data_IF_516731049354
#
_entry.id   IF_516731049354
#
_cell.length_a   1.000
_cell.length_b   1.000
_cell.length_c   1.000
_cell.angle_alpha   90.00
_cell.angle_beta   90.00
_cell.angle_gamma   90.00
#
_symmetry.space_group_name_H-M   'P 1'
#
loop_
_entity.id
_entity.type
_entity.pdbx_description
1 polymer ?
#
# COMPACT_ATOMS: atom_id res chain seq x y z
N UNK A 1 28.05 10.63 10.45
CA UNK A 1 27.29 10.87 9.95
C UNK A 1 26.52 9.44 9.72
N UNK A 2 27.33 8.05 9.78
CA UNK A 2 25.67 6.62 9.94
C UNK A 2 24.48 7.11 10.72
N UNK A 3 24.72 7.72 11.66
CA UNK A 3 23.64 7.93 12.62
C UNK A 3 22.38 9.28 12.18
N UNK A 4 23.11 9.93 11.28
CA UNK A 4 21.99 10.91 10.91
C UNK A 4 21.60 10.48 9.33
N UNK A 5 22.08 9.49 8.49
CA UNK A 5 21.59 8.68 7.95
C UNK A 5 20.67 7.61 8.41
N UNK A 6 20.90 7.13 9.53
CA UNK A 6 19.79 5.66 10.28
C UNK A 6 18.46 7.01 10.56
N UNK A 7 18.73 7.81 11.06
CA UNK A 7 17.43 8.76 11.41
C UNK A 7 16.70 9.15 10.38
N UNK A 8 17.54 9.26 9.59
CA UNK A 8 16.49 10.08 7.75
C UNK A 8 15.87 8.65 7.29
N UNK A 9 16.12 7.36 7.70
CA UNK A 9 15.66 6.21 7.14
C UNK A 9 14.33 5.84 7.62
N UNK A 10 14.75 5.63 9.46
CA UNK A 10 13.76 5.40 10.26
C UNK A 10 12.93 6.81 10.16
N UNK A 11 12.71 7.60 9.97
CA UNK A 11 11.56 8.76 9.96
C UNK A 11 10.93 8.17 8.68
N UNK A 12 11.58 8.17 7.46
CA UNK A 12 11.22 7.66 6.05
C UNK A 12 10.51 6.85 6.09
N UNK A 13 10.44 5.73 6.79
CA UNK A 13 9.97 4.35 6.96
C UNK A 13 8.53 4.86 7.32
N UNK A 14 8.79 5.85 8.54
CA UNK A 14 6.87 5.60 9.20
C UNK A 14 5.65 6.77 8.03
N UNK A 15 6.21 6.81 7.22
CA UNK A 15 5.62 7.82 6.45
C UNK A 15 4.17 7.25 5.72
N UNK A 16 4.75 5.89 5.14
CA UNK A 16 3.71 5.55 4.58
C UNK A 16 2.37 4.90 5.64
N UNK A 17 2.89 4.84 6.63
CA UNK A 17 1.59 4.37 7.49
C UNK A 17 0.97 5.82 8.24
N UNK A 18 1.47 6.84 7.90
CA UNK A 18 0.86 8.61 8.28
C UNK A 18 0.39 8.56 6.63
N UNK A 19 0.49 8.62 5.83
CA UNK A 19 -0.24 8.60 4.29
C UNK A 19 -1.68 7.51 4.55
N UNK A 20 -1.48 6.17 5.13
CA UNK A 20 -2.08 5.96 4.99
C UNK A 20 -3.64 5.69 6.14
N UNK A 21 -3.16 6.50 7.17
CA UNK A 21 -3.92 7.26 8.23
C UNK A 21 -4.55 8.28 7.75
N UNK A 22 -3.64 9.45 7.11
CA UNK A 22 -4.24 10.21 6.40
C UNK A 22 -5.53 10.37 5.68
N UNK A 23 -5.39 9.55 4.39
CA UNK A 23 -6.44 8.84 3.46
C UNK A 23 -7.69 8.10 4.46
N UNK A 24 -7.46 7.62 5.55
CA UNK A 24 -8.75 6.64 6.11
C UNK A 24 -9.13 8.05 6.77
N UNK A 25 -8.62 9.39 7.76
CA UNK A 25 -9.45 10.29 8.02
C UNK A 25 -9.59 11.26 7.13
N UNK A 26 -9.55 11.23 6.05
CA UNK A 26 -10.16 11.90 4.78
C UNK A 26 -11.76 11.84 3.91
N UNK A 27 -11.14 10.20 4.31
CA UNK A 27 -12.55 9.54 3.83
C UNK A 27 -13.52 9.58 5.19
N UNK A 28 -13.26 9.39 6.60
CA UNK A 28 -14.16 9.65 7.69
C UNK A 28 -14.84 11.05 7.40
N UNK A 29 -14.07 11.98 7.62
CA UNK A 29 -14.42 13.32 6.68
C UNK A 29 -15.21 13.62 6.18
N UNK A 30 -15.13 13.29 5.05
CA UNK A 30 -16.26 12.47 3.91
C UNK A 30 -17.32 12.00 4.02
N UNK A 31 -17.71 11.36 5.37
CA UNK A 31 -18.55 10.17 5.77
C UNK A 31 -19.24 11.12 6.67
N UNK A 32 -18.74 11.57 7.42
CA UNK A 32 -19.47 12.39 8.28
C UNK A 32 -20.01 14.05 8.06
N UNK A 33 -19.13 14.25 6.99
CA UNK A 33 -19.88 15.37 6.54
C UNK A 33 -19.00 17.16 6.56
N UNK A 34 -18.03 16.74 7.62
CA UNK A 34 -16.52 17.81 7.89
C UNK A 34 -16.60 17.82 6.77
N UNK A 35 -16.03 17.64 5.87
CA UNK A 35 -15.32 17.88 5.06
C UNK A 35 -15.44 19.19 3.74
N UNK A 36 -17.01 18.81 3.22
CA UNK A 36 -18.39 20.23 2.93
C UNK A 36 -18.80 20.96 4.23
N UNK A 37 -18.29 20.72 5.61
CA UNK A 37 -18.55 21.99 6.28
C UNK A 37 -19.14 23.21 5.53
N UNK A 38 -17.87 23.88 5.59
CA UNK A 38 -17.86 25.17 4.96
C UNK A 38 -18.37 25.51 3.71
N UNK A 39 -18.80 24.62 2.97
CA UNK A 39 -19.54 24.27 1.20
C UNK A 39 -20.72 24.77 1.88
N UNK A 40 -21.33 23.99 2.56
CA UNK A 40 -22.72 24.47 3.16
C UNK A 40 -23.28 26.07 3.77
N UNK A 41 -24.30 26.02 3.10
CA UNK A 41 -24.97 27.27 3.78
C UNK A 41 -24.89 27.16 5.42
N UNK A 42 -25.12 28.29 6.04
CA UNK A 42 -24.95 28.57 7.18
C UNK A 42 -25.83 27.87 8.11
N UNK A 43 -27.13 27.58 7.43
CA UNK A 43 -28.39 26.73 8.22
C UNK A 43 -28.26 25.49 8.01
N UNK A 44 -27.03 24.79 7.75
CA UNK A 44 -27.11 23.32 6.67
C UNK A 44 -25.77 22.85 7.17
N UNK A 45 -25.22 23.19 8.38
CA UNK A 45 -24.23 22.97 9.09
C UNK A 45 -24.28 22.38 9.90
N UNK A 46 -23.48 20.98 10.73
CA UNK A 46 -23.84 19.73 11.27
C UNK A 46 -23.55 20.71 12.52
N UNK A 47 -24.46 20.36 13.82
CA UNK A 47 -24.14 20.87 14.83
C UNK A 47 -23.35 19.70 16.06
N UNK A 48 -23.33 18.56 15.33
CA UNK A 48 -22.71 17.18 16.05
C UNK A 48 -23.20 15.64 15.12
N UNK A 49 -24.22 15.17 14.80
CA UNK A 49 -24.24 13.63 14.57
C UNK A 49 -24.51 13.38 13.01
N UNK A 50 -24.81 14.54 12.21
CA UNK A 50 -24.32 14.48 10.26
C UNK A 50 -25.29 15.67 10.02
N UNK A 51 -25.00 16.19 8.77
CA UNK A 51 -25.64 17.79 8.51
C UNK A 51 -27.20 17.17 8.17
N UNK A 52 -28.08 18.29 8.46
CA UNK A 52 -29.52 18.32 8.37
C UNK A 52 -30.29 17.60 6.96
N UNK A 53 -29.32 18.03 5.78
CA UNK A 53 -29.12 17.71 4.99
C UNK A 53 -29.48 16.31 4.37
N UNK A 54 -28.54 15.56 5.00
CA UNK A 54 -28.45 13.77 4.94
C UNK A 54 -28.96 13.06 5.72
N UNK A 55 -29.06 11.99 4.49
CA UNK A 55 -29.97 10.88 5.33
C UNK A 55 -29.29 9.66 5.33
N UNK A 56 -29.65 8.85 7.06
CA UNK A 56 -28.93 7.36 6.99
C UNK A 56 -30.08 6.92 6.23
N UNK A 57 -28.86 5.82 5.13
CA UNK A 57 -29.69 4.82 4.23
C UNK A 57 -29.08 3.33 4.24
N UNK A 58 -29.85 2.40 3.27
CA UNK A 58 -28.58 1.08 3.33
C UNK A 58 -28.30 0.90 1.74
N UNK A 59 -27.36 0.30 1.69
CA UNK A 59 -26.64 0.14 0.22
C UNK A 59 -27.60 -0.59 0.15
N UNK A 60 -28.72 -1.39 -0.15
CA UNK A 60 -29.38 -1.89 -0.57
C UNK A 60 -30.89 -0.76 -1.28
N UNK A 61 -30.81 0.38 -0.44
CA UNK A 61 -31.79 1.43 -0.87
C UNK A 61 -30.88 2.73 -2.26
N UNK A 62 -29.69 2.60 -1.89
CA UNK A 62 -28.60 3.39 -2.89
C UNK A 62 -28.02 2.88 -3.91
N UNK A 63 -28.28 0.95 -4.39
CA UNK A 63 -27.82 0.67 -4.86
C UNK A 63 -29.10 0.10 -6.09
N UNK A 64 -29.17 0.03 -7.24
CA UNK A 64 -30.13 -0.11 -8.53
C UNK A 64 -30.26 -1.70 -8.52
N UNK A 65 -28.54 -2.20 -8.51
CA UNK A 65 -28.80 -3.90 -8.47
C UNK A 65 -27.34 -4.49 -7.58
N UNK A 66 -27.78 -5.18 -7.14
CA UNK A 66 -26.48 -5.90 -6.19
C UNK A 66 -26.78 -7.31 -6.39
N UNK A 67 -25.64 -8.09 -6.85
CA UNK A 67 -25.53 -9.37 -7.18
C UNK A 67 -23.86 -9.61 -6.41
N UNK A 68 -23.96 -11.17 -6.24
CA UNK A 68 -23.17 -11.67 -5.79
C UNK A 68 -22.58 -12.87 -6.82
N UNK A 69 -21.09 -13.19 -6.90
CA UNK A 69 -20.84 -14.18 -7.74
C UNK A 69 -21.12 -15.60 -7.61
N UNK A 70 -21.18 -16.65 -8.87
CA UNK A 70 -21.22 -17.95 -8.34
C UNK A 70 -19.98 -18.51 -7.04
N UNK A 71 -20.51 -19.32 -6.10
CA UNK A 71 -19.98 -19.95 -4.95
C UNK A 71 -18.99 -21.01 -5.74
N UNK A 72 -18.75 -21.06 -6.61
CA UNK A 72 -18.24 -22.59 -7.61
C UNK A 72 -16.81 -21.72 -8.00
N UNK A 73 -15.72 -22.10 -7.88
CA UNK A 73 -14.45 -22.22 -8.67
C UNK A 73 -14.43 -22.14 -10.02
N UNK A 74 -13.87 -21.42 -10.60
CA UNK A 74 -14.17 -21.18 -12.80
C UNK A 74 -13.33 -22.19 -12.70
N UNK A 75 -13.42 -22.87 -13.96
CA UNK A 75 -12.69 -23.80 -14.89
C UNK A 75 -11.41 -22.82 -15.80
N UNK A 76 -10.72 -22.61 -14.83
CA UNK A 76 -9.48 -21.65 -15.57
C UNK A 76 -8.97 -22.19 -17.10
N UNK A 77 -8.69 -21.06 -17.82
CA UNK A 77 -8.00 -21.64 -19.30
C UNK A 77 -6.82 -20.59 -19.32
N UNK A 78 -5.95 -20.85 -20.41
CA UNK A 78 -4.58 -19.88 -20.95
C UNK A 78 -5.08 -19.29 -21.67
N UNK A 79 -6.38 -18.90 -21.94
CA UNK A 79 -6.73 -18.05 -23.35
C UNK A 79 -8.43 -17.88 -23.03
N UNK A 80 -9.09 -16.38 -23.47
CA UNK A 80 -10.38 -16.44 -23.01
C UNK A 80 -10.77 -15.10 -22.73
N UNK A 81 -11.92 -14.97 -21.73
CA UNK A 81 -12.35 -13.66 -20.76
C UNK A 81 -11.84 -13.44 -19.84
N UNK A 82 -11.59 -12.22 -19.45
CA UNK A 82 -10.97 -12.16 -18.31
C UNK A 82 -11.63 -12.09 -17.03
N UNK A 83 -11.21 -12.92 -16.02
CA UNK A 83 -11.77 -13.72 -14.69
C UNK A 83 -11.14 -12.54 -13.56
N UNK A 84 -11.78 -11.60 -12.72
CA UNK A 84 -11.18 -11.14 -11.66
C UNK A 84 -11.08 -12.18 -10.69
N UNK A 85 -10.08 -11.65 -9.87
CA UNK A 85 -9.98 -12.66 -8.47
C UNK A 85 -9.79 -11.20 -7.13
N UNK A 86 -10.03 -11.46 -6.21
CA UNK A 86 -9.75 -11.11 -4.80
C UNK A 86 -8.10 -10.66 -4.98
N UNK A 87 -7.01 -11.06 -5.75
CA UNK A 87 -5.95 -10.34 -5.84
C UNK A 87 -5.96 -9.35 -6.28
N UNK A 88 -6.66 -9.67 -7.21
CA UNK A 88 -6.72 -7.86 -8.23
C UNK A 88 -7.27 -6.77 -7.75
N UNK A 89 -7.77 -6.74 -6.14
CA UNK A 89 -8.57 -5.59 -5.82
C UNK A 89 -7.97 -4.92 -4.72
N UNK A 90 -7.88 -3.56 -5.40
CA UNK A 90 -7.18 -2.81 -4.40
C UNK A 90 -7.99 -1.52 -3.81
N UNK A 91 -7.72 -0.90 -2.87
CA UNK A 91 -8.39 0.31 -2.65
C UNK A 91 -9.28 1.38 -3.81
N UNK A 92 -10.08 1.26 -4.14
CA UNK A 92 -10.76 2.05 -5.54
C UNK A 92 -10.35 1.52 -6.61
N UNK A 93 -9.30 0.83 -6.89
CA UNK A 93 -9.50 0.03 -8.01
C UNK A 93 -8.81 -1.30 -8.30
N UNK A 94 -8.78 -1.73 -9.61
CA UNK A 94 -8.45 -2.87 -9.91
C UNK A 94 -6.92 -2.91 -10.34
N UNK A 95 -5.90 -4.21 -10.09
CA UNK A 95 -4.91 -4.12 -10.12
C UNK A 95 -5.09 -5.47 -11.54
N UNK A 96 -4.59 -5.05 -12.55
CA UNK A 96 -4.93 -5.93 -13.84
C UNK A 96 -3.45 -6.44 -14.53
N UNK A 97 -2.21 -6.13 -13.81
CA UNK A 97 -0.81 -6.77 -14.10
C UNK A 97 -1.14 -7.99 -13.83
N UNK A 98 -1.65 -8.71 -13.44
CA UNK A 98 -1.82 -10.50 -13.47
C UNK A 98 -3.12 -10.84 -13.58
N UNK A 99 -3.54 -11.05 -14.69
CA UNK A 99 -5.22 -11.57 -14.97
C UNK A 99 -5.44 -13.45 -15.35
N UNK A 100 -6.23 -13.63 -15.20
CA UNK A 100 -6.62 -15.00 -15.29
C UNK A 100 -7.77 -15.39 -16.08
N UNK A 101 -8.21 -15.59 -17.24
CA UNK A 101 -8.60 -16.29 -18.05
C UNK A 101 -9.79 -17.43 -18.01
N UNK A 102 -11.31 -17.76 -18.55
CA UNK A 102 -12.34 -18.42 -18.30
C UNK A 102 -12.51 -18.28 -19.80
N UNK A 103 -13.03 -19.96 -20.56
CA UNK A 103 -14.06 -19.90 -21.50
C UNK A 103 -15.03 -19.33 -21.46
N UNK A 104 -15.48 -18.10 -23.09
CA UNK A 104 -16.39 -18.06 -23.34
C UNK A 104 -18.10 -18.50 -22.49
N UNK A 105 -18.06 -19.64 -22.29
CA UNK A 105 -19.22 -20.25 -21.66
C UNK A 105 -18.88 -19.91 -20.47
N UNK A 106 -18.43 -20.11 -19.58
CA UNK A 106 -17.45 -20.02 -18.37
C UNK A 106 -18.19 -18.54 -17.87
N UNK A 107 -17.86 -17.56 -19.17
CA UNK A 107 -17.98 -16.14 -18.45
C UNK A 107 -19.23 -15.28 -18.85
N UNK A 108 -19.80 -16.19 -20.03
CA UNK A 108 -21.55 -15.68 -19.92
C UNK A 108 -22.77 -16.55 -19.01
N UNK A 109 -22.23 -17.76 -17.90
CA UNK A 109 -22.81 -17.99 -16.98
C UNK A 109 -22.66 -17.44 -15.78
N UNK A 110 -21.39 -16.91 -15.72
CA UNK A 110 -21.10 -15.67 -15.10
C UNK A 110 -21.47 -14.62 -14.78
N UNK A 111 -21.97 -13.70 -16.07
CA UNK A 111 -22.55 -12.57 -16.32
C UNK A 111 -23.60 -12.49 -16.22
N UNK A 112 -24.38 -13.74 -16.60
CA UNK A 112 -26.40 -13.71 -16.15
C UNK A 112 -26.67 -13.10 -15.50
N UNK A 113 -26.78 -12.68 -14.64
CA UNK A 113 -27.29 -12.30 -13.10
C UNK A 113 -27.47 -10.89 -13.14
N UNK A 114 -26.26 -10.21 -13.49
CA UNK A 114 -25.67 -8.78 -14.20
C UNK A 114 -24.31 -8.56 -14.77
N UNK A 115 -23.85 -7.94 -15.97
CA UNK A 115 -23.19 -7.76 -16.90
C UNK A 115 -22.45 -6.59 -16.00
N UNK A 116 -20.92 -6.63 -15.58
CA UNK A 116 -20.22 -5.67 -15.18
C UNK A 116 -20.23 -4.90 -16.25
N UNK A 117 -20.25 -3.54 -15.73
CA UNK A 117 -20.41 -1.94 -16.69
C UNK A 117 -19.27 -1.28 -15.86
N UNK A 118 -18.79 -0.44 -16.97
CA UNK A 118 -17.64 0.78 -16.15
C UNK A 118 -18.89 1.55 -14.74
N UNK A 119 -17.78 2.04 -13.91
CA UNK A 119 -18.39 2.61 -12.94
C UNK A 119 -19.35 2.00 -12.07
N UNK A 120 -19.78 0.38 -12.46
CA UNK A 120 -19.96 -0.59 -11.06
C UNK A 120 -18.91 -0.83 -9.74
N UNK A 121 -19.50 -1.16 -8.90
CA UNK A 121 -18.67 -0.82 -7.42
C UNK A 121 -18.40 -2.46 -7.27
N UNK A 122 -16.90 -2.75 -7.39
CA UNK A 122 -16.99 -4.55 -6.75
C UNK A 122 -16.52 -4.02 -5.23
N UNK A 123 -17.01 -5.26 -4.79
CA UNK A 123 -16.94 -5.03 -3.37
C UNK A 123 -16.18 -6.77 -2.85
N UNK A 124 -15.18 -6.96 -1.81
CA UNK A 124 -14.86 -8.62 -1.34
C UNK A 124 -15.33 -8.78 -0.06
N UNK A 125 -16.10 -9.78 -0.18
CA UNK A 125 -16.70 -10.03 1.22
C UNK A 125 -16.59 -10.80 1.97
N UNK A 126 -15.14 -11.86 1.39
CA UNK A 126 -14.45 -12.51 2.28
C UNK A 126 -12.81 -12.74 1.91
N UNK A 127 -12.02 -13.26 3.13
CA UNK A 127 -10.62 -13.67 2.54
C UNK A 127 -9.81 -12.47 3.25
N UNK A 128 -8.37 -12.27 2.87
CA UNK A 128 -7.85 -11.83 3.12
C UNK A 128 -7.51 -10.08 3.14
N UNK A 129 -8.29 -10.03 2.15
CA UNK A 129 -9.21 -8.46 1.53
C UNK A 129 -10.49 -7.97 1.92
N UNK A 130 -11.20 -8.62 3.00
CA UNK A 130 -12.24 -8.55 3.20
C UNK A 130 -12.59 -6.98 3.59
N UNK A 131 -13.97 -6.75 2.84
CA UNK A 131 -14.45 -5.21 2.73
C UNK A 131 -13.74 -4.48 1.83
N UNK A 132 -12.71 -4.81 1.15
CA UNK A 132 -12.22 -3.43 0.13
C UNK A 132 -13.21 -3.47 -1.12
N UNK A 133 -13.35 -2.27 -1.54
CA UNK A 133 -14.08 -2.04 -2.87
C UNK A 133 -13.37 -1.09 -3.80
N UNK A 134 -13.64 -1.51 -5.29
CA UNK A 134 -12.82 -1.10 -6.08
C UNK A 134 -13.77 -0.55 -7.55
N UNK A 135 -13.78 0.10 -8.28
CA UNK A 135 -14.62 1.04 -9.23
C UNK A 135 -14.41 -0.14 -10.94
N UNK A 136 -15.13 -0.58 -11.40
CA UNK A 136 -14.76 -1.40 -12.53
C UNK A 136 -14.47 -0.56 -13.55
N UNK A 137 -13.45 -0.50 -14.51
CA UNK A 137 -12.93 0.68 -15.13
C UNK A 137 -13.84 0.40 -16.49
N UNK A 138 -13.69 1.67 -17.35
CA UNK A 138 -13.61 1.77 -18.72
C UNK A 138 -13.01 0.63 -19.91
N UNK A 139 -13.92 0.21 -20.73
CA UNK A 139 -12.83 -0.69 -21.51
C UNK A 139 -12.57 -1.62 -21.23
N UNK A 140 -12.87 -2.63 -19.71
CA UNK A 140 -12.41 -3.58 -19.24
C UNK A 140 -13.88 -4.60 -19.58
N UNK A 141 -13.35 -5.91 -20.42
CA UNK A 141 -14.39 -6.94 -20.43
C UNK A 141 -14.30 -7.97 -19.47
N UNK A 142 -14.80 -8.50 -18.32
CA UNK A 142 -14.22 -9.25 -17.33
C UNK A 142 -15.98 -9.81 -16.34
N UNK A 143 -15.93 -11.22 -15.91
CA UNK A 143 -16.62 -11.67 -14.94
C UNK A 143 -15.66 -11.72 -13.92
N UNK A 144 -16.31 -11.92 -12.27
CA UNK A 144 -16.32 -11.68 -11.51
C UNK A 144 -16.32 -13.45 -11.06
N UNK A 145 -15.12 -13.65 -10.16
CA UNK A 145 -14.66 -15.19 -10.05
C UNK A 145 -15.50 -15.36 -8.61
N UNK A 146 -14.82 -15.76 -7.24
CA UNK A 146 -15.72 -16.16 -5.95
C UNK A 146 -15.07 -14.81 -5.23
N UNK A 147 -15.55 -15.02 -4.38
CA UNK A 147 -15.63 -13.97 -3.13
C UNK A 147 -16.16 -12.82 -3.14
N UNK A 148 -16.52 -12.20 -4.17
CA UNK A 148 -16.63 -10.52 -4.48
C UNK A 148 -18.60 -10.40 -5.07
N UNK A 149 -18.94 -9.17 -4.63
CA UNK A 149 -20.35 -8.50 -5.00
C UNK A 149 -19.42 -7.72 -5.99
N UNK A 150 -20.84 -7.43 -6.75
CA UNK A 150 -20.83 -6.55 -7.77
C UNK A 150 -22.06 -5.56 -7.33
N UNK A 151 -22.06 -3.79 -7.26
CA UNK A 151 -23.05 -2.80 -6.98
C UNK A 151 -23.25 -1.89 -8.11
N UNK A 152 -24.39 -2.11 -8.50
CA UNK A 152 -24.56 -0.65 -8.97
C UNK A 152 -25.27 0.36 -8.45
N UNK A 153 -24.63 1.24 -8.20
CA UNK A 153 -25.38 2.74 -8.18
C UNK A 153 -26.50 2.98 -8.61
N UNK A 154 -27.49 3.55 -7.62
CA UNK A 154 -28.86 3.72 -7.71
C UNK A 154 -28.43 5.48 -8.56
N UNK A 155 -29.79 6.26 -8.82
CA UNK A 155 -29.90 7.66 -9.36
C UNK A 155 -29.51 8.55 -7.99
N UNK A 156 -29.71 7.85 -6.97
CA UNK A 156 -29.09 8.96 -5.68
C UNK A 156 -27.92 8.90 -5.13
N UNK A 157 -27.11 8.30 -5.89
CA UNK A 157 -25.72 7.38 -5.56
C UNK A 157 -24.84 7.75 -6.76
N UNK A 158 -23.56 8.72 -6.30
CA UNK A 158 -22.66 8.28 -7.21
C UNK A 158 -21.34 7.31 -6.86
N UNK A 159 -21.31 6.40 -8.31
CA UNK A 159 -20.76 5.20 -7.65
C UNK A 159 -18.99 5.64 -7.20
N UNK A 160 -18.38 6.74 -7.49
CA UNK A 160 -17.49 7.12 -6.87
C UNK A 160 -17.25 7.29 -5.42
N UNK A 161 -18.79 8.09 -5.36
CA UNK A 161 -18.55 8.23 -3.61
C UNK A 161 -18.89 6.90 -3.06
N UNK A 162 -19.22 6.08 -3.66
CA UNK A 162 -20.00 4.59 -3.00
C UNK A 162 -19.03 3.92 -2.73
N UNK A 163 -17.69 4.06 -3.63
CA UNK A 163 -16.77 3.06 -3.64
C UNK A 163 -15.76 3.59 -2.58
N UNK A 164 -15.76 4.87 -2.33
CA UNK A 164 -15.19 5.31 -1.05
C UNK A 164 -15.97 5.50 0.15
N UNK A 165 -17.00 5.27 0.06
CA UNK A 165 -17.67 5.36 1.64
C UNK A 165 -17.45 3.58 2.07
N UNK A 166 -17.28 2.56 1.16
CA UNK A 166 -17.16 1.40 1.17
C UNK A 166 -15.78 0.94 1.55
N UNK A 167 -15.01 1.75 1.51
CA UNK A 167 -13.66 1.75 1.75
C UNK A 167 -13.32 2.57 3.29
N UNK A 168 -14.47 3.38 3.62
CA UNK A 168 -14.26 4.32 4.93
C UNK A 168 -14.36 3.77 6.03
N UNK A 169 -13.31 4.08 6.97
CA UNK A 169 -13.80 4.02 8.51
C UNK A 169 -14.78 3.29 9.04
N UNK A 170 -16.12 3.85 8.48
CA UNK A 170 -17.63 4.13 8.85
C UNK A 170 -17.93 2.48 8.56
N UNK A 171 -17.44 2.25 7.16
CA UNK A 171 -18.09 0.66 6.79
C UNK A 171 -16.95 -0.51 7.09
N UNK A 172 -15.71 -0.66 7.56
CA UNK A 172 -14.81 -1.08 8.17
C UNK A 172 -15.04 -1.40 9.14
N UNK A 173 -15.60 -0.26 10.49
CA UNK A 173 -16.42 -0.19 11.26
C UNK A 173 -17.83 -1.59 11.95
N UNK A 174 -18.64 -1.75 10.83
CA UNK A 174 -19.72 -2.57 10.48
C UNK A 174 -18.75 -3.79 10.14
N UNK A 175 -17.93 -3.76 8.87
CA UNK A 175 -17.51 -5.31 8.85
C UNK A 175 -16.58 -5.16 9.90
N UNK A 176 -15.92 -4.99 10.81
CA UNK A 176 -15.33 -5.63 12.05
C UNK A 176 -16.47 -5.84 12.99
N UNK A 177 -17.25 -5.48 13.12
CA UNK A 177 -18.21 -5.64 13.82
C UNK A 177 -19.31 -6.96 14.05
N UNK A 178 -19.48 -7.36 12.44
CA UNK A 178 -20.13 -8.07 12.22
C UNK A 178 -19.29 -9.79 11.66
N UNK A 179 -17.77 -9.62 11.56
CA UNK A 179 -17.00 -10.43 11.93
C UNK A 179 -15.90 -11.03 12.43
N UNK A 180 -15.83 -10.18 13.43
CA UNK A 180 -15.05 -10.30 15.05
C UNK A 180 -15.37 -11.90 15.53
N UNK A 181 -14.22 -12.45 15.66
CA UNK A 181 -14.10 -14.13 16.73
C UNK A 181 -14.24 -15.17 14.89
N UNK A 182 -14.26 -14.35 14.13
CA UNK A 182 -14.24 -15.93 13.04
C UNK A 182 -12.54 -16.00 12.81
N UNK A 183 -11.97 -17.17 12.78
CA UNK A 183 -11.32 -17.63 11.98
C UNK A 183 -11.18 -17.63 10.25
N UNK A 184 -12.24 -17.70 9.62
CA UNK A 184 -12.35 -17.16 8.43
C UNK A 184 -13.38 -16.34 8.13
N UNK A 185 -13.13 -14.36 8.12
CA UNK A 185 -13.83 -13.42 8.22
C UNK A 185 -15.08 -13.93 6.80
N UNK A 186 -16.44 -13.88 6.94
CA UNK A 186 -17.40 -13.96 5.79
C UNK A 186 -18.38 -12.78 5.56
N UNK A 187 -18.70 -12.17 4.95
CA UNK A 187 -20.22 -11.06 4.91
C UNK A 187 -20.81 -11.81 3.92
N UNK A 188 -22.09 -12.22 4.61
CA UNK A 188 -23.24 -12.45 3.68
C UNK A 188 -23.71 -11.48 2.85
N UNK A 189 -24.35 -11.49 1.93
CA UNK A 189 -25.20 -10.89 0.90
C UNK A 189 -25.88 -9.56 1.76
N UNK A 190 -26.97 -10.44 3.09
CA UNK A 190 -27.53 -9.56 3.50
C UNK A 190 -26.87 -8.82 4.22
N UNK A 191 -25.88 -8.90 4.78
CA UNK A 191 -25.07 -8.14 5.39
C UNK A 191 -24.64 -6.59 4.62
N UNK A 192 -23.86 -6.79 3.71
CA UNK A 192 -23.53 -5.76 2.56
C UNK A 192 -24.92 -4.89 2.34
N UNK A 193 -26.31 -5.50 2.13
CA UNK A 193 -27.30 -4.69 1.44
C UNK A 193 -27.61 -3.81 2.58
N UNK A 194 -27.58 -4.43 4.07
CA UNK A 194 -27.67 -3.92 5.21
C UNK A 194 -26.82 -2.81 5.52
N UNK A 195 -25.87 -2.67 5.19
CA UNK A 195 -24.88 -1.38 5.63
C UNK A 195 -25.31 -0.34 5.67
N UNK A 196 -25.59 0.48 6.45
CA UNK A 196 -25.71 1.96 7.11
C UNK A 196 -24.74 2.70 6.48
N UNK A 197 -25.60 3.42 5.66
CA UNK A 197 -24.80 4.74 5.21
C UNK A 197 -25.30 5.99 4.90
N UNK A 198 -24.37 6.87 4.57
CA UNK A 198 -24.77 8.26 4.75
C UNK A 198 -24.92 8.67 3.16
N UNK A 199 -26.02 9.84 3.40
CA UNK A 199 -26.61 9.30 1.53
C UNK A 199 -26.92 11.28 1.07
N UNK A 200 -25.85 12.09 1.41
CA UNK A 200 -25.44 13.50 1.09
C UNK A 200 -26.54 13.79 -0.40
N UNK A 201 -27.19 14.73 -0.86
CA UNK A 201 -27.49 15.39 -1.72
C UNK A 201 -26.45 15.27 -3.24
N UNK A 202 -26.94 14.73 -4.12
CA UNK A 202 -25.51 14.59 -5.53
C UNK A 202 -25.18 15.63 -5.80
N UNK A 203 -25.01 17.20 -5.43
CA UNK A 203 -24.37 18.04 -5.59
C UNK A 203 -23.22 18.09 -4.84
N UNK A 204 -23.51 17.49 -3.48
CA UNK A 204 -22.89 17.44 -2.44
C UNK A 204 -22.01 16.50 -2.70
N UNK A 205 -22.38 15.30 -3.12
CA UNK A 205 -21.30 14.22 -3.20
C UNK A 205 -20.56 14.38 -4.18
N UNK A 206 -20.73 15.16 -5.55
CA UNK A 206 -19.62 15.30 -6.07
C UNK A 206 -18.58 16.39 -5.53
N UNK A 207 -19.09 17.36 -4.41
CA UNK A 207 -18.12 18.32 -4.01
C UNK A 207 -17.04 17.49 -3.10
N UNK A 208 -17.50 16.53 -2.36
CA UNK A 208 -17.24 15.72 -1.79
C UNK A 208 -15.93 14.82 -2.67
N UNK A 209 -16.32 14.40 -3.16
CA UNK A 209 -15.20 14.04 -4.23
C UNK A 209 -14.36 14.45 -4.76
N UNK A 210 -14.60 15.72 -5.83
CA UNK A 210 -13.18 16.72 -5.90
C UNK A 210 -12.56 16.93 -4.47
N UNK A 211 -13.17 17.24 -3.51
CA UNK A 211 -11.95 17.51 -1.89
C UNK A 211 -11.08 16.22 -1.46
N UNK A 212 -12.14 14.95 -1.76
CA UNK A 212 -10.95 13.72 -1.64
C UNK A 212 -10.35 13.31 -2.86
N UNK A 213 -10.22 13.41 -3.55
CA UNK A 213 -9.44 13.70 -4.73
C UNK A 213 -8.28 14.59 -4.97
N UNK A 214 -8.75 15.80 -4.52
CA UNK A 214 -7.41 16.99 -4.31
C UNK A 214 -6.45 16.52 -3.34
N UNK A 215 -7.10 16.11 -1.86
CA UNK A 215 -5.85 15.88 -1.20
C UNK A 215 -5.45 14.03 -1.45
N UNK A 216 -6.09 12.97 -1.89
CA UNK A 216 -5.25 11.99 -2.27
C UNK A 216 -4.37 12.32 -3.21
N UNK A 217 -4.40 13.46 -4.41
CA UNK A 217 -3.43 13.39 -5.25
C UNK A 217 -2.07 14.04 -4.70
N UNK A 218 -2.38 15.07 -3.14
CA UNK A 218 -1.45 15.59 -2.36
C UNK A 218 -0.71 14.55 -1.68
N UNK A 219 -1.28 13.63 -1.20
CA UNK A 219 -0.95 12.43 -0.36
C UNK A 219 -0.10 11.62 -1.58
N UNK A 220 -0.53 11.72 -3.09
CA UNK A 220 0.15 10.26 -4.23
C UNK A 220 1.94 11.69 -4.09
N UNK A 221 1.34 13.00 -4.19
CA UNK A 221 2.73 13.35 -4.38
C UNK A 221 3.77 13.41 -3.39
N UNK A 222 2.90 13.31 -1.66
CA UNK A 222 4.20 13.32 -0.67
C UNK A 222 4.71 11.44 -0.80
N UNK A 223 4.07 10.76 -1.31
CA UNK A 223 4.40 9.19 -1.50
C UNK A 223 5.33 9.28 -2.32
N UNK A 224 5.39 9.82 -3.42
CA UNK A 224 6.43 9.75 -4.23
C UNK A 224 7.71 10.33 -4.35
N UNK A 225 7.34 11.58 -3.38
CA UNK A 225 9.09 12.48 -2.94
C UNK A 225 9.64 11.78 -1.65
N UNK A 226 8.46 10.74 -0.86
CA UNK A 226 9.10 9.72 0.22
C UNK A 226 9.82 8.71 -0.51
N UNK A 227 9.14 8.23 -1.66
CA UNK A 227 10.35 6.91 -2.38
C UNK A 227 10.94 7.24 -2.85
N UNK A 228 11.54 8.75 -4.03
CA UNK A 228 12.56 9.44 -4.23
C UNK A 228 13.82 9.65 -2.89
N UNK A 229 13.52 10.16 -1.87
CA UNK A 229 13.99 10.47 -0.71
C UNK A 229 14.61 9.11 -0.14
N UNK A 230 14.12 7.84 -0.19
CA UNK A 230 14.46 7.00 0.52
C UNK A 230 15.43 6.34 -0.43
N UNK A 231 15.09 6.10 -1.85
CA UNK A 231 16.36 6.01 -2.95
C UNK A 231 17.63 6.55 -2.69
N UNK A 232 17.63 7.67 -2.71
CA UNK A 232 18.93 8.69 -2.05
C UNK A 232 19.01 8.58 -1.00
N UNK A 233 18.69 8.20 0.25
CA UNK A 233 19.52 7.39 1.30
C UNK A 233 20.15 6.36 1.32
N UNK A 234 19.49 5.53 0.88
CA UNK A 234 19.99 3.98 0.26
C UNK A 234 21.34 4.18 -0.18
N UNK A 235 21.43 5.01 -1.39
CA UNK A 235 22.32 5.37 -2.65
C UNK A 235 23.91 6.10 -1.12
N UNK A 236 23.08 7.10 -0.82
CA UNK A 236 24.39 8.02 0.17
C UNK A 236 24.85 6.78 1.00
N UNK A 237 23.56 5.80 1.96
CA UNK A 237 24.44 4.65 2.72
C UNK A 237 25.75 3.89 2.18
N UNK A 238 25.47 3.29 0.77
CA UNK A 238 26.24 2.78 -0.15
C UNK A 238 27.87 3.23 -0.19
N UNK A 239 27.16 4.64 -1.05
CA UNK A 239 28.74 5.57 -0.92
C UNK A 239 29.73 5.56 0.72
N UNK A 240 29.00 6.06 1.38
CA UNK A 240 29.77 6.20 2.56
C UNK A 240 30.40 4.94 3.16
N UNK A 241 29.43 3.61 2.96
CA UNK A 241 30.44 2.53 3.54
C UNK A 241 30.81 2.51 2.81
N UNK A 242 31.12 2.50 1.46
CA UNK A 242 32.17 1.63 -0.03
C UNK A 242 33.51 2.91 0.96
N UNK A 243 33.18 4.17 1.00
CA UNK A 243 34.43 4.71 0.97
C UNK A 243 35.17 4.94 2.15
N UNK A 244 34.01 4.24 3.64
CA UNK A 244 34.41 4.21 4.77
C UNK A 244 35.48 2.06 4.68
N UNK A 245 35.15 1.42 3.94
CA UNK A 245 35.74 0.51 3.58
C UNK A 245 37.00 0.99 2.85
N UNK A 246 36.98 1.45 1.80
CA UNK A 246 38.25 1.70 1.21
C UNK A 246 39.62 2.91 2.33
N UNK A 247 39.39 2.93 3.09
CA UNK A 247 39.98 4.11 4.15
C UNK A 247 39.58 5.32 3.83
N UNK A 248 39.36 6.01 2.84
CA UNK A 248 38.57 7.53 2.50
C UNK A 248 37.72 8.57 3.29
N UNK A 249 37.64 7.58 4.65
CA UNK A 249 36.67 8.24 5.43
C UNK A 249 37.52 8.77 6.95
N UNK A 250 38.75 8.13 7.00
CA UNK A 250 39.54 8.62 7.77
C UNK A 250 40.81 8.98 7.23
N UNK A 251 41.73 10.22 7.86
CA UNK A 251 43.08 10.53 7.58
C UNK A 251 44.01 9.23 7.42
N UNK A 252 45.03 9.11 6.87
CA UNK A 252 45.51 7.81 6.69
C UNK A 252 46.94 7.98 7.61
N UNK A 253 47.50 6.97 7.95
CA UNK A 253 48.78 7.19 8.64
C UNK A 253 49.55 7.82 8.64
N UNK A 254 50.17 7.62 7.07
CA UNK A 254 50.82 8.72 6.74
C UNK A 254 50.67 10.09 6.77
N UNK A 255 49.53 10.57 6.99
CA UNK A 255 48.94 11.88 7.03
C UNK A 255 49.03 12.29 8.38
N UNK A 256 48.51 11.65 9.35
CA UNK A 256 48.88 11.57 10.66
C UNK A 256 49.79 12.17 11.10
N UNK A 257 50.72 11.06 10.84
CA UNK A 257 52.19 11.12 11.66
C UNK A 257 52.98 12.85 10.73
N UNK A 258 52.71 13.02 9.41
CA UNK A 258 53.34 14.52 9.09
C UNK A 258 52.47 15.13 9.89
N UNK A 259 51.30 15.70 9.74
CA UNK A 259 50.46 16.07 11.20
C UNK A 259 51.13 16.70 12.90
N UNK A 260 51.46 14.92 12.92
CA UNK A 260 51.74 14.93 14.62
C UNK A 260 53.76 15.43 14.59
N UNK A 261 54.19 15.60 13.55
CA UNK A 261 55.34 15.78 13.31
C UNK A 261 56.30 14.16 13.74
N UNK A 262 55.59 12.83 13.34
CA UNK A 262 55.89 11.49 14.05
C UNK A 262 56.61 11.05 12.63
N UNK A 263 58.07 10.27 12.47
CA UNK A 263 57.94 9.49 11.51
C UNK A 263 57.16 8.35 11.15
N UNK A 264 56.88 8.30 9.88
CA UNK A 264 56.50 7.69 8.72
C UNK A 264 56.99 6.21 8.21
N UNK A 265 56.85 4.84 9.03
CA UNK A 265 57.47 4.15 7.90
C UNK A 265 56.61 3.42 7.33
N UNK A 266 56.28 3.00 5.72
CA UNK A 266 55.35 2.55 5.10
C UNK A 266 55.22 0.47 5.36
N UNK A 267 54.16 0.01 5.07
CA UNK A 267 54.23 -1.63 5.36
C UNK A 267 54.76 -2.39 4.79
N UNK A 268 55.36 -1.50 2.85
CA UNK A 268 56.53 -2.34 2.26
C UNK A 268 57.81 -2.47 2.98
N UNK A 269 58.48 -1.17 3.62
CA UNK A 269 59.52 -0.86 4.20
C UNK A 269 59.45 -1.96 5.47
N UNK A 270 58.68 -2.22 6.13
CA UNK A 270 58.60 -3.03 7.45
C UNK A 270 58.55 -4.35 7.01
N UNK A 271 58.23 -4.42 5.97
CA UNK A 271 58.32 -6.10 5.49
C UNK A 271 59.43 -6.48 4.69
N UNK A 272 60.27 -5.39 4.13
CA UNK A 272 61.58 -5.78 3.91
C UNK A 272 62.06 -6.11 4.83
N UNK A 273 62.51 -4.56 5.60
CA UNK A 273 62.99 -5.47 7.35
C UNK A 273 63.11 -6.71 7.70
N UNK A 274 62.12 -7.06 7.67
CA UNK A 274 61.63 -8.83 8.50
C UNK A 274 62.33 -9.46 7.58
N UNK A 275 61.90 -9.13 6.59
CA UNK A 275 62.37 -10.22 5.20
C UNK A 275 64.07 -9.88 5.37
N UNK A 276 64.69 -8.98 5.63
CA UNK A 276 66.35 -8.92 5.59
C UNK A 276 66.78 -9.95 6.90
N UNK A 277 65.65 -9.47 8.62
CA UNK A 277 66.17 -9.82 9.91
C UNK A 277 66.17 -11.16 9.73
N UNK A 278 64.75 -11.87 9.12
CA UNK A 278 64.89 -13.78 8.59
C UNK A 278 65.85 -14.39 7.41
N UNK A 279 65.99 -13.07 7.06
CA UNK A 279 67.18 -14.01 5.53
C UNK A 279 68.25 -14.22 6.63
N UNK A 280 68.77 -13.12 7.22
CA UNK A 280 70.16 -12.70 8.23
C UNK A 280 69.63 -14.13 9.55
N UNK A 281 68.66 -14.29 9.72
CA UNK A 281 68.68 -15.18 10.92
C UNK A 281 68.24 -16.47 9.92
N UNK A 282 69.52 -17.42 10.07
CA UNK A 282 69.72 -18.90 9.49
C UNK A 282 68.38 -19.70 9.92
N UNK A 283 67.57 -20.90 9.89
CA UNK A 283 67.59 -21.64 10.74
C UNK A 283 68.83 -22.53 11.21
N UNK A 284 68.52 -22.77 12.45
CA UNK A 284 69.40 -23.58 13.45
C UNK A 284 69.35 -24.49 13.18
N UNK A 285 70.67 -25.14 12.38
CA UNK A 285 70.78 -26.73 12.49
C UNK A 285 70.79 -27.08 13.66
N UNK A 286 70.59 -28.06 14.55
CA UNK A 286 70.78 -29.74 14.85
C UNK A 286 70.46 -29.63 15.92
N UNK A 287 69.25 -30.71 16.47
CA UNK A 287 69.17 -31.15 17.19
C UNK A 287 69.49 -32.75 17.08
N UNK A 288 70.82 -32.94 18.24
CA UNK A 288 71.47 -34.19 17.98
C UNK A 288 70.80 -35.36 18.21
N UNK A 289 70.85 -36.33 17.57
CA UNK A 289 70.04 -37.45 17.67
C UNK A 289 70.75 -37.99 18.56
N UNK A 290 70.31 -38.77 20.25
CA UNK A 290 71.42 -39.12 21.15
C UNK A 290 71.07 -40.63 21.10
N UNK A 291 72.04 -41.31 20.53
CA UNK A 291 71.85 -42.93 20.84
C UNK A 291 72.36 -43.27 22.39
N UNK A 292 70.80 -43.92 23.61
CA UNK A 292 71.55 -44.97 24.18
C UNK A 292 70.49 -45.43 24.33
#
# INVERSE_FOLDING_TARGET
>A
MLARVSAARARLAKLPALLKRFRQSVLAAACSGELTAEWRKPDQRASGELPSTWRMTSVSEVCKAIVDCPHSTPKWTTTGEVCLRTTNFKPARLDLTEVRFVSQETYATRIARLTPQPGDVLYSREGGILGIACLFPAGLRACLGQRMMLLRAGRCMSSPYLMHLLNSSHILDQVRSLTGGTASPHLNVGDVKAFTVPLPPLPEQREIMRRVEALFALADKIEARVAAATARVEKITQAILARAFRGELVPTEAELARQNGRTYEPASALLERIRSERAGSAPGRGRKKMRA
#
